data_IF_779933548050
#
_entry.id   IF_779933548050
#
_cell.length_a   1.000
_cell.length_b   1.000
_cell.length_c   1.000
_cell.angle_alpha   90.00
_cell.angle_beta   90.00
_cell.angle_gamma   90.00
#
_symmetry.space_group_name_H-M   'P 1'
#
loop_
_entity.id
_entity.type
_entity.pdbx_description
1 polymer ?
#
# COMPACT_ATOMS: atom_id res chain seq x y z
N UNK A 1 -1.54 -22.14 11.25
CA UNK A 1 -1.16 -20.67 11.83
C UNK A 1 -2.20 -19.92 12.89
N UNK A 2 -2.18 -19.27 13.36
CA UNK A 2 -3.07 -18.38 14.60
C UNK A 2 -3.71 -17.77 13.75
N UNK A 3 -5.49 -17.74 13.56
CA UNK A 3 -5.97 -16.18 13.53
C UNK A 3 -5.53 -15.04 13.75
N UNK A 4 -5.38 -14.34 12.61
CA UNK A 4 -5.05 -12.72 13.11
C UNK A 4 -6.01 -12.39 12.15
N UNK A 5 -6.38 -10.93 13.02
CA UNK A 5 -7.78 -10.20 12.83
C UNK A 5 -7.21 -9.13 11.11
N UNK A 6 -6.14 -8.84 11.17
CA UNK A 6 -5.70 -7.84 10.10
C UNK A 6 -4.30 -8.45 9.75
N UNK A 7 -3.82 -8.37 8.78
CA UNK A 7 -2.54 -8.87 7.81
C UNK A 7 -2.32 -7.80 7.07
N UNK A 8 -0.52 -7.03 6.85
CA UNK A 8 -0.40 -6.29 6.19
C UNK A 8 -0.15 -6.93 4.38
N UNK A 9 -0.19 -6.50 3.45
CA UNK A 9 0.35 -6.43 2.00
C UNK A 9 1.01 -5.51 1.30
N UNK A 10 2.29 -5.43 1.71
CA UNK A 10 2.98 -4.22 1.17
C UNK A 10 4.00 -3.99 0.16
N UNK A 11 3.56 -3.51 -1.28
CA UNK A 11 3.67 -3.46 -2.48
C UNK A 11 5.16 -2.61 -2.72
N UNK A 12 6.18 -3.51 -2.84
CA UNK A 12 7.52 -3.46 -3.14
C UNK A 12 8.37 -3.50 -4.20
N UNK A 13 7.47 -3.70 -5.32
CA UNK A 13 8.12 -3.98 -6.48
C UNK A 13 8.23 -2.83 -7.59
N UNK A 14 8.31 -1.93 -6.82
CA UNK A 14 8.07 -1.10 -8.11
C UNK A 14 9.62 -0.02 -8.46
N UNK A 15 9.77 -0.08 -10.02
CA UNK A 15 11.00 0.14 -10.41
C UNK A 15 11.56 1.90 -9.90
N UNK A 16 10.44 2.54 -10.01
CA UNK A 16 11.44 4.09 -9.67
C UNK A 16 11.58 4.99 -10.93
N UNK A 17 11.14 4.95 -11.40
CA UNK A 17 12.24 5.48 -12.92
C UNK A 17 12.82 7.03 -12.73
N UNK A 18 11.55 7.42 -12.16
CA UNK A 18 11.25 8.86 -11.78
C UNK A 18 12.46 9.78 -10.87
N UNK A 19 12.96 8.60 -9.90
CA UNK A 19 14.31 9.09 -9.09
C UNK A 19 15.25 9.04 -9.56
N UNK A 20 15.69 8.25 -11.41
CA UNK A 20 17.08 8.46 -12.16
C UNK A 20 18.00 7.83 -11.19
N UNK A 21 19.18 8.25 -11.06
CA UNK A 21 20.28 7.83 -10.32
C UNK A 21 19.93 7.33 -9.09
N UNK A 22 18.72 7.72 -8.22
CA UNK A 22 18.81 6.97 -7.04
C UNK A 22 18.29 5.58 -7.26
N UNK A 23 17.28 4.83 -8.20
CA UNK A 23 17.13 3.92 -8.50
C UNK A 23 17.57 3.05 -9.55
N UNK A 24 18.21 3.47 -10.23
CA UNK A 24 19.32 2.43 -10.83
C UNK A 24 20.00 1.32 -11.03
N UNK A 25 19.86 1.17 -9.04
CA UNK A 25 21.07 0.03 -8.86
C UNK A 25 19.86 -0.46 -7.89
N UNK A 26 19.31 0.10 -7.01
CA UNK A 26 18.44 -0.21 -5.71
C UNK A 26 16.61 0.54 -6.46
N UNK A 27 15.69 -0.90 -5.42
CA UNK A 27 14.05 -0.51 -5.42
C UNK A 27 13.93 1.06 -4.81
N UNK A 28 12.81 1.18 -5.58
CA UNK A 28 12.35 2.76 -4.44
C UNK A 28 12.15 2.55 -3.30
N UNK A 29 11.21 1.86 -2.76
CA UNK A 29 11.33 1.35 -0.94
C UNK A 29 12.78 1.10 -0.57
N UNK A 30 14.27 0.65 -1.00
CA UNK A 30 15.39 0.63 -0.70
C UNK A 30 15.74 1.92 -0.72
N UNK A 31 15.41 2.87 -0.89
CA UNK A 31 15.99 4.32 -1.00
C UNK A 31 16.56 4.81 0.25
N UNK A 32 17.56 5.46 0.77
CA UNK A 32 18.03 5.83 1.90
C UNK A 32 17.20 6.69 1.79
N UNK A 33 16.32 7.67 3.22
CA UNK A 33 16.17 8.67 3.61
C UNK A 33 16.24 9.27 4.54
N UNK A 34 16.56 10.35 5.06
CA UNK A 34 16.90 11.01 6.41
C UNK A 34 18.15 10.79 6.84
N UNK A 35 19.06 10.21 5.92
CA UNK A 35 20.46 9.85 6.15
C UNK A 35 20.82 8.72 6.80
N UNK A 36 19.71 8.09 7.79
CA UNK A 36 19.59 6.46 8.57
C UNK A 36 18.99 5.95 8.05
N UNK A 37 17.02 5.80 7.48
CA UNK A 37 16.03 5.51 7.15
C UNK A 37 16.18 5.01 5.74
N UNK A 38 15.35 3.81 5.12
CA UNK A 38 15.02 3.71 3.96
C UNK A 38 13.27 3.98 3.76
N UNK A 39 12.72 4.16 2.66
CA UNK A 39 11.48 4.87 2.66
C UNK A 39 10.44 3.39 2.89
N UNK A 40 10.77 1.89 2.86
CA UNK A 40 10.16 1.27 3.35
C UNK A 40 10.35 1.10 4.53
N UNK A 41 11.24 1.97 5.89
CA UNK A 41 10.91 1.73 7.41
C UNK A 41 10.00 2.01 7.81
N UNK A 42 9.22 3.73 7.13
CA UNK A 42 7.98 4.00 7.40
C UNK A 42 6.68 3.26 7.20
N UNK A 43 6.48 2.44 6.62
CA UNK A 43 5.18 1.58 6.24
C UNK A 43 5.41 0.46 7.24
N UNK A 44 6.65 0.09 7.02
CA UNK A 44 6.96 -1.03 8.57
C UNK A 44 6.84 -1.07 9.67
N UNK A 45 7.56 0.12 10.46
CA UNK A 45 7.04 0.87 11.49
C UNK A 45 5.73 1.53 11.88
N UNK A 46 4.77 1.50 10.85
CA UNK A 46 3.48 2.35 11.16
C UNK A 46 2.81 0.79 11.34
N UNK A 47 3.09 -0.49 10.35
CA UNK A 47 2.45 -1.76 10.55
C UNK A 47 2.49 -2.02 12.16
N UNK A 48 4.08 -2.06 12.44
CA UNK A 48 4.10 -2.35 14.41
C UNK A 48 3.06 -1.90 15.21
N UNK A 49 3.88 -0.12 15.00
CA UNK A 49 3.05 0.91 16.25
C UNK A 49 1.64 0.42 15.88
N UNK A 50 0.65 0.14 14.83
CA UNK A 50 -0.28 -0.39 14.58
C UNK A 50 -0.65 -1.13 14.72
N UNK A 51 -0.18 -2.58 15.86
CA UNK A 51 -0.38 -3.99 16.16
C UNK A 51 -0.50 -4.48 15.15
N UNK A 52 0.20 -4.53 14.09
CA UNK A 52 -0.27 -5.54 12.77
C UNK A 52 1.61 -6.19 12.78
N UNK A 53 1.11 -7.00 13.32
CA UNK A 53 2.35 -8.35 13.23
C UNK A 53 3.28 -8.85 11.93
N UNK A 54 1.97 -9.22 11.32
CA UNK A 54 2.27 -10.39 10.16
C UNK A 54 2.07 -9.06 8.74
N UNK A 55 3.25 -9.30 8.33
CA UNK A 55 3.55 -8.36 7.01
C UNK A 55 4.15 -9.30 6.05
N UNK A 56 3.34 -9.16 4.68
CA UNK A 56 3.94 -9.63 3.40
C UNK A 56 4.54 -8.19 2.71
N UNK A 57 5.13 -8.95 2.06
CA UNK A 57 6.82 -7.71 1.41
C UNK A 57 6.54 -7.87 0.23
N UNK A 58 5.79 -7.60 -1.17
CA UNK A 58 5.80 -8.14 -2.61
C UNK A 58 7.40 -7.66 -2.98
N UNK A 59 8.39 -7.78 -3.65
CA UNK A 59 9.35 -7.70 -4.12
C UNK A 59 9.51 -8.42 -5.30
N UNK A 60 9.96 -7.21 -6.84
CA UNK A 60 9.80 -7.72 -7.52
C UNK A 60 11.60 -6.84 -8.07
N UNK A 61 11.30 -5.65 -8.52
CA UNK A 61 12.63 -5.20 -9.12
C UNK A 61 13.65 -4.52 -7.93
N UNK A 62 15.16 -5.23 -8.97
CA UNK A 62 16.45 -4.76 -7.51
C UNK A 62 15.78 -5.38 -6.14
N UNK A 63 15.67 -6.46 -5.86
CA UNK A 63 15.19 -6.62 -5.10
C UNK A 63 16.58 -7.45 -3.76
N UNK A 64 17.58 -7.04 -4.22
CA UNK A 64 18.52 -7.98 -3.46
C UNK A 64 19.09 -7.00 -2.18
N UNK A 65 19.32 -5.66 -2.19
CA UNK A 65 19.28 -4.43 -1.53
C UNK A 65 18.12 -4.20 0.01
N UNK A 66 16.93 -4.43 -0.64
CA UNK A 66 15.67 -4.56 -0.16
C UNK A 66 16.05 -5.45 0.93
N UNK A 67 16.42 -6.83 0.12
CA UNK A 67 15.35 -7.55 1.02
C UNK A 67 16.74 -7.94 2.29
N UNK A 68 17.84 -7.71 2.06
CA UNK A 68 19.36 -7.49 2.86
C UNK A 68 18.46 -6.37 4.27
N UNK A 69 18.18 -5.20 3.39
CA UNK A 69 17.75 -4.36 4.69
C UNK A 69 16.80 -5.06 5.90
N UNK A 70 15.17 -5.68 4.81
CA UNK A 70 14.10 -5.79 5.60
C UNK A 70 14.84 -7.04 6.56
N UNK A 71 16.13 -8.24 6.05
CA UNK A 71 16.26 -9.70 6.71
C UNK A 71 14.96 -10.10 7.14
N UNK A 72 14.99 -10.42 8.09
CA UNK A 72 14.11 -11.41 9.53
C UNK A 72 13.04 -10.38 10.11
N UNK A 73 13.59 -8.78 9.99
CA UNK A 73 12.30 -8.03 10.41
C UNK A 73 12.79 -7.90 12.05
N UNK A 74 13.55 -7.78 12.48
CA UNK A 74 14.75 -7.96 13.94
C UNK A 74 14.22 -5.74 14.28
N UNK A 75 14.16 -4.98 13.36
CA UNK A 75 14.28 -3.97 13.68
C UNK A 75 13.04 -3.41 13.88
N UNK A 76 12.08 -3.85 13.36
CA UNK A 76 10.49 -4.02 13.52
C UNK A 76 9.47 -5.09 14.51
N UNK A 77 10.63 -5.35 15.44
CA UNK A 77 10.15 -6.74 15.95
C UNK A 77 9.04 -7.55 15.87
N UNK A 78 9.31 -7.69 13.93
CA UNK A 78 8.67 -8.39 13.23
C UNK A 78 9.46 -9.95 13.07
N UNK A 79 10.68 -10.32 13.79
CA UNK A 79 10.95 -11.55 13.61
C UNK A 79 10.28 -12.60 14.47
N UNK A 80 9.30 -13.07 13.98
CA UNK A 80 8.25 -13.28 14.80
C UNK A 80 8.15 -14.93 14.96
N UNK A 81 7.88 -16.27 15.44
CA UNK A 81 7.87 -17.73 14.95
C UNK A 81 5.81 -17.69 14.48
N UNK A 82 5.33 -17.02 14.73
CA UNK A 82 4.38 -16.75 13.89
C UNK A 82 3.50 -15.42 13.58
N UNK A 83 3.48 -15.38 12.32
CA UNK A 83 3.48 -13.98 11.80
C UNK A 83 4.99 -13.44 11.27
N UNK A 84 5.24 -12.09 11.85
CA UNK A 84 6.51 -11.37 11.51
C UNK A 84 6.53 -10.87 9.94
N UNK A 85 7.53 -10.61 9.18
CA UNK A 85 7.69 -10.19 8.10
C UNK A 85 8.18 -11.14 7.13
N UNK A 86 7.03 -11.47 6.19
CA UNK A 86 8.08 -12.56 4.58
C UNK A 86 7.83 -11.92 3.56
N UNK A 87 9.70 -11.68 3.10
CA UNK A 87 9.02 -11.56 1.47
C UNK A 87 8.85 -12.03 0.93
N UNK A 88 8.09 -11.77 -0.33
CA UNK A 88 7.18 -12.35 -1.20
C UNK A 88 7.64 -12.07 -2.42
N UNK A 89 8.95 -12.68 -3.06
CA UNK A 89 9.07 -12.69 -4.32
C UNK A 89 8.56 -13.27 -5.74
N UNK A 90 8.56 -12.92 -7.19
CA UNK A 90 7.49 -13.40 -7.97
C UNK A 90 7.91 -14.81 -7.90
N UNK A 91 7.08 -15.68 -8.16
CA UNK A 91 7.86 -17.56 -8.09
C UNK A 91 7.41 -18.14 -9.39
N UNK A 92 8.08 -18.92 -10.09
CA UNK A 92 7.72 -20.01 -11.16
C UNK A 92 6.73 -20.93 -10.60
N UNK A 93 5.62 -20.60 -10.69
CA UNK A 93 4.45 -22.06 -11.02
C UNK A 93 4.91 -22.86 -12.03
N UNK A 94 4.73 -24.22 -11.89
CA UNK A 94 5.05 -25.35 -12.55
C UNK A 94 4.48 -25.46 -14.44
N UNK A 95 3.81 -24.58 -14.94
CA UNK A 95 3.24 -24.53 -15.84
C UNK A 95 3.64 -22.77 -16.77
N UNK A 96 4.28 -21.64 -15.90
CA UNK A 96 4.06 -20.49 -16.27
C UNK A 96 5.01 -19.85 -15.31
N UNK A 97 6.01 -18.58 -15.81
CA UNK A 97 6.66 -18.04 -14.76
C UNK A 97 6.08 -16.56 -14.78
N UNK A 98 5.58 -15.85 -14.21
CA UNK A 98 5.15 -14.71 -14.12
C UNK A 98 5.91 -13.57 -13.52
N UNK A 99 5.97 -12.50 -13.73
CA UNK A 99 6.14 -11.17 -13.33
C UNK A 99 4.85 -10.68 -12.67
N UNK A 100 4.84 -10.38 -11.35
CA UNK A 100 4.02 -9.33 -11.14
C UNK A 100 3.55 -7.80 -12.40
N UNK A 101 2.47 -8.40 -12.93
CA UNK A 101 1.48 -7.64 -13.84
C UNK A 101 0.33 -6.57 -13.33
N UNK A 102 1.18 -5.91 -12.22
CA UNK A 102 -0.06 -4.82 -11.73
C UNK A 102 -0.10 -4.97 -10.17
N UNK A 103 -0.83 -4.33 -9.36
CA UNK A 103 -0.69 -4.12 -8.04
C UNK A 103 -1.29 -5.40 -7.50
N UNK A 104 -2.63 -5.61 -8.42
CA UNK A 104 -3.51 -6.47 -7.53
C UNK A 104 -3.16 -7.45 -7.82
N UNK A 105 -2.50 -8.22 -9.02
CA UNK A 105 -1.62 -9.33 -9.89
C UNK A 105 -1.15 -9.78 -9.01
N UNK A 106 0.02 -8.66 -8.43
CA UNK A 106 0.78 -9.31 -7.28
C UNK A 106 0.24 -9.78 -5.78
N UNK A 107 -1.01 -9.22 -5.37
CA UNK A 107 -1.76 -9.51 -4.37
C UNK A 107 -2.38 -10.89 -4.51
N UNK A 108 -2.89 -11.01 -5.85
CA UNK A 108 -3.34 -11.75 -6.28
C UNK A 108 -2.78 -13.70 -6.08
N UNK A 109 -1.04 -13.32 -6.56
CA UNK A 109 -0.54 -14.56 -7.41
C UNK A 109 0.40 -14.83 -5.12
N UNK A 110 0.13 -13.97 -4.48
CA UNK A 110 0.17 -14.54 -3.26
C UNK A 110 -1.35 -14.68 -2.03
N UNK A 111 -2.39 -15.29 -2.57
CA UNK A 111 -3.58 -15.55 -2.10
C UNK A 111 -3.20 -16.32 -0.87
N UNK A 112 -2.64 -17.75 -1.21
CA UNK A 112 -2.15 -18.81 -0.26
C UNK A 112 -1.43 -18.59 0.81
N UNK A 113 -0.71 -16.77 1.00
CA UNK A 113 -0.14 -16.44 1.73
C UNK A 113 -1.37 -16.07 2.69
N UNK A 114 -2.14 -15.42 2.33
CA UNK A 114 -2.84 -14.69 3.22
C UNK A 114 -4.16 -15.53 3.80
N UNK A 115 -4.05 -16.27 2.96
CA UNK A 115 -5.08 -17.46 3.40
C UNK A 115 -4.75 -18.63 4.54
N UNK A 116 -3.28 -18.55 4.74
CA UNK A 116 -2.77 -19.40 5.69
C UNK A 116 -3.02 -18.66 7.50
N UNK A 117 -3.55 -17.28 7.23
CA UNK A 117 -4.01 -16.64 8.35
C UNK A 117 -5.09 -16.52 8.15
N UNK A 118 -6.03 -16.76 7.69
CA UNK A 118 -7.53 -16.70 7.52
C UNK A 118 -7.86 -15.04 8.22
N UNK A 119 -7.30 -14.16 7.68
CA UNK A 119 -7.59 -12.68 8.33
C UNK A 119 -9.22 -12.21 8.54
N UNK A 120 -9.60 -11.71 8.77
CA UNK A 120 -10.64 -10.92 8.78
C UNK A 120 -10.38 -9.20 7.55
N UNK A 121 -9.17 -8.52 7.94
CA UNK A 121 -9.17 -7.46 6.96
C UNK A 121 -7.75 -7.77 6.55
N UNK A 122 -7.27 -7.16 5.45
CA UNK A 122 -6.25 -6.93 4.60
C UNK A 122 -5.96 -5.94 4.34
N UNK A 123 -5.08 -5.26 4.95
CA UNK A 123 -4.30 -3.76 4.66
C UNK A 123 -3.35 -3.84 3.75
N UNK A 124 -3.55 -3.32 2.09
CA UNK A 124 -2.77 -2.92 1.08
C UNK A 124 -2.17 -1.77 1.23
N UNK A 125 -0.80 -1.65 1.10
CA UNK A 125 0.14 -0.99 1.78
C UNK A 125 0.82 -0.38 0.37
N UNK A 126 1.18 0.93 -0.16
CA UNK A 126 2.44 1.50 -1.44
C UNK A 126 3.71 1.74 -0.32
N UNK A 127 4.88 0.82 -0.92
CA UNK A 127 5.86 0.86 0.54
C UNK A 127 6.77 1.86 -0.02
N UNK A 128 6.17 2.65 -0.95
CA UNK A 128 7.14 4.02 -1.46
C UNK A 128 6.30 5.37 -1.21
N UNK A 129 6.11 5.89 -0.04
CA UNK A 129 5.36 6.65 0.80
C UNK A 129 6.47 7.24 1.86
N UNK A 130 6.66 8.34 2.11
CA UNK A 130 6.84 8.91 3.15
C UNK A 130 5.77 9.19 4.29
N UNK A 131 5.31 8.68 5.44
CA UNK A 131 4.49 8.79 6.25
C UNK A 131 4.29 8.35 7.60
N UNK A 132 3.43 9.11 8.65
CA UNK A 132 3.39 8.51 9.89
C UNK A 132 1.72 8.06 10.35
N UNK A 133 1.68 6.88 10.14
CA UNK A 133 -0.07 6.21 10.13
C UNK A 133 -0.10 5.82 11.27
N UNK A 134 -1.61 5.84 11.78
CA UNK A 134 -2.20 4.67 12.64
C UNK A 134 -3.15 4.06 12.25
N UNK A 135 -2.61 2.76 11.78
CA UNK A 135 -3.65 1.77 10.96
C UNK A 135 -5.02 1.16 11.42
N UNK A 136 -4.59 1.27 12.92
CA UNK A 136 -5.58 0.77 13.73
C UNK A 136 -7.33 1.55 14.13
N UNK A 137 -6.86 3.13 14.14
CA UNK A 137 -7.69 3.97 13.55
C UNK A 137 -8.56 3.77 12.59
N UNK A 138 -7.95 3.27 11.79
CA UNK A 138 -8.73 3.28 9.91
C UNK A 138 -9.44 1.91 9.96
N UNK A 139 -8.69 0.87 10.41
CA UNK A 139 -9.87 0.16 10.94
C UNK A 139 -10.84 0.43 12.05
N UNK A 140 -10.74 0.66 13.01
CA UNK A 140 -12.12 1.09 13.46
C UNK A 140 -12.86 1.98 12.16
N UNK A 141 -12.63 2.69 11.83
CA UNK A 141 -13.68 3.70 10.66
C UNK A 141 -14.40 2.54 10.27
N UNK A 142 -13.14 1.73 9.37
CA UNK A 142 -13.81 0.66 8.48
C UNK A 142 -15.01 -0.02 9.47
N UNK A 143 -14.50 -0.53 10.54
CA UNK A 143 -15.64 -1.64 11.23
C UNK A 143 -16.85 -0.68 10.99
N UNK A 144 -16.71 0.78 11.85
CA UNK A 144 -17.99 1.47 12.70
C UNK A 144 -18.71 1.57 10.88
N UNK A 145 -18.44 1.96 9.90
CA UNK A 145 -18.94 2.03 9.10
C UNK A 145 -19.39 0.90 8.05
N UNK A 146 -19.34 -0.68 8.73
CA UNK A 146 -19.50 -1.10 8.04
C UNK A 146 -18.55 -1.89 6.63
N UNK A 147 -17.62 -1.41 6.19
CA UNK A 147 -16.92 -0.95 5.14
C UNK A 147 -17.08 -2.25 4.17
N UNK A 148 -16.68 -2.68 3.25
CA UNK A 148 -16.02 -3.77 2.66
C UNK A 148 -14.55 -2.98 2.22
N UNK A 149 -14.32 -1.73 1.79
CA UNK A 149 -12.81 -1.08 1.68
C UNK A 149 -13.21 0.15 1.86
N UNK A 150 -11.86 0.35 2.65
CA UNK A 150 -11.64 1.83 2.98
C UNK A 150 -10.78 2.13 2.47
N UNK A 151 -10.58 3.35 1.95
CA UNK A 151 -9.45 3.96 0.93
C UNK A 151 -8.97 5.01 1.70
N UNK A 152 -7.84 5.15 2.28
CA UNK A 152 -7.07 6.05 2.66
C UNK A 152 -6.96 7.19 2.33
N UNK A 153 -7.11 8.84 2.03
CA UNK A 153 -7.26 9.65 1.51
C UNK A 153 -6.71 10.94 2.14
N UNK A 154 -6.36 12.09 0.86
CA UNK A 154 -5.92 13.05 1.75
C UNK A 154 -6.01 14.59 0.89
N UNK A 155 -6.91 15.67 0.62
CA UNK A 155 -6.85 16.53 0.28
C UNK A 155 -5.34 17.04 -0.54
N UNK A 156 -5.42 17.12 -1.62
CA UNK A 156 -4.27 17.97 -2.36
C UNK A 156 -4.63 19.09 -3.27
N UNK A 157 -3.68 20.07 -3.72
CA UNK A 157 -3.55 21.40 -4.69
C UNK A 157 -4.13 20.60 -6.00
N UNK A 158 -5.29 21.02 -6.64
CA UNK A 158 -6.29 20.42 -8.05
C UNK A 158 -5.04 20.55 -9.29
N UNK A 159 -4.16 20.97 -8.90
CA UNK A 159 -2.90 21.06 -9.81
C UNK A 159 -2.09 19.66 -9.95
N UNK A 160 -1.98 19.04 -8.75
CA UNK A 160 -1.78 17.62 -8.53
C UNK A 160 -2.52 16.49 -8.77
N UNK A 161 -3.66 16.47 -8.37
CA UNK A 161 -4.78 15.83 -8.06
C UNK A 161 -4.46 14.66 -9.79
N UNK A 162 -4.29 15.15 -11.21
CA UNK A 162 -4.07 14.19 -11.75
C UNK A 162 -2.78 13.22 -11.96
N UNK A 163 -2.34 13.60 -10.69
CA UNK A 163 -1.28 12.11 -10.23
C UNK A 163 -1.23 10.62 -9.70
N UNK A 164 -2.62 11.12 -9.06
CA UNK A 164 -3.45 10.05 -8.21
C UNK A 164 -4.60 9.65 -8.82
N UNK A 165 -5.13 8.60 -7.88
CA UNK A 165 -6.87 8.50 -7.93
C UNK A 165 -7.16 8.91 -7.35
N UNK A 166 -8.26 9.53 -7.76
CA UNK A 166 -9.09 10.56 -6.89
C UNK A 166 -10.43 10.32 -6.71
N UNK A 167 -11.37 10.76 -5.48
CA UNK A 167 -12.38 10.06 -4.82
C UNK A 167 -13.39 11.43 -4.47
N UNK A 168 -15.00 10.69 -5.06
CA UNK A 168 -15.59 11.85 -4.86
C UNK A 168 -16.29 11.00 -4.08
N UNK A 169 -16.91 11.98 -2.77
CA UNK A 169 -17.90 11.33 -1.43
C UNK A 169 -18.87 11.74 -1.53
N UNK A 170 -20.18 10.96 -0.93
CA UNK A 170 -21.41 11.89 0.15
C UNK A 170 -20.61 12.25 1.31
N UNK A 171 -22.14 12.94 2.38
CA UNK A 171 -21.84 13.33 2.59
C UNK A 171 -21.41 12.23 4.39
N UNK A 172 -21.66 11.33 4.38
CA UNK A 172 -21.27 10.18 4.99
C UNK A 172 -19.76 9.40 5.04
N UNK A 173 -19.27 10.29 3.64
CA UNK A 173 -17.73 10.08 3.43
C UNK A 173 -17.60 8.66 2.53
N UNK A 174 -18.80 8.14 1.92
CA UNK A 174 -18.84 6.69 1.13
C UNK A 174 -18.61 7.38 -0.41
N UNK A 175 -17.52 6.48 -1.00
CA UNK A 175 -17.53 6.71 -2.11
C UNK A 175 -18.52 6.37 -3.43
N UNK A 176 -18.67 7.67 -3.85
CA UNK A 176 -19.31 7.65 -5.20
C UNK A 176 -19.20 8.00 -6.68
N UNK A 177 -18.03 8.47 -6.89
CA UNK A 177 -16.93 7.73 -8.12
C UNK A 177 -15.43 8.12 -7.26
N UNK A 178 -14.71 7.03 -8.25
CA UNK A 178 -13.35 7.07 -8.26
C UNK A 178 -12.64 7.10 -9.73
N UNK A 179 -11.52 7.56 -9.60
CA UNK A 179 -10.83 7.96 -10.72
C UNK A 179 -9.55 7.96 -10.69
N UNK A 180 -9.03 6.95 -11.64
CA UNK A 180 -7.59 6.81 -11.80
C UNK A 180 -7.23 7.63 -12.64
N UNK A 181 -5.92 8.48 -11.81
CA UNK A 181 -5.38 9.58 -12.67
C UNK A 181 -5.97 10.35 -13.95
N UNK A 182 -7.17 10.95 -13.90
CA UNK A 182 -8.04 11.98 -14.59
C UNK A 182 -7.19 13.52 -15.03
N UNK A 183 -7.11 13.42 -16.13
CA UNK A 183 -6.91 14.30 -17.21
C UNK A 183 -7.70 15.85 -16.65
N UNK A 184 -8.80 15.67 -16.28
CA UNK A 184 -9.36 16.93 -15.38
C UNK A 184 -10.33 15.98 -14.19
N UNK A 185 -9.41 15.83 -13.30
CA UNK A 185 -9.89 16.03 -11.98
C UNK A 185 -11.70 16.32 -11.01
N UNK A 186 -12.25 15.75 -10.90
CA UNK A 186 -13.58 16.05 -10.73
C UNK A 186 -13.68 16.55 -8.84
N UNK A 187 -12.83 15.94 -8.15
CA UNK A 187 -12.23 16.35 -6.94
C UNK A 187 -10.64 16.71 -6.46
N UNK A 188 -10.70 17.02 -5.60
CA UNK A 188 -9.19 17.00 -4.95
C UNK A 188 -8.68 16.16 -4.06
N UNK A 189 -9.65 14.81 -3.86
CA UNK A 189 -9.95 14.03 -2.65
C UNK A 189 -8.72 12.68 -2.96
N UNK A 190 -7.21 12.99 -3.35
CA UNK A 190 -6.63 11.95 -3.78
C UNK A 190 -6.63 10.53 -2.74
N UNK A 191 -6.19 9.56 -3.31
CA UNK A 191 -5.96 8.33 -2.73
C UNK A 191 -4.58 8.11 -2.49
N UNK A 192 -4.26 7.87 -1.08
CA UNK A 192 -2.71 7.68 -0.19
C UNK A 192 -2.41 6.28 -1.02
N UNK A 193 -2.79 4.96 -1.87
CA UNK A 193 -2.37 4.04 -2.46
C UNK A 193 -2.21 3.54 -1.04
N UNK A 194 -3.14 3.20 0.05
CA UNK A 194 -3.49 2.69 1.12
C UNK A 194 -4.71 2.05 1.55
N UNK A 195 -4.96 0.69 1.28
CA UNK A 195 -7.01 0.38 1.47
C UNK A 195 -6.71 -0.42 2.60
N UNK A 196 -8.19 -0.78 3.34
CA UNK A 196 -8.20 -1.81 4.19
C UNK A 196 -9.53 -2.68 3.40
N UNK A 197 -9.27 -3.93 3.05
CA UNK A 197 -10.60 -4.80 2.74
C UNK A 197 -10.66 -5.38 3.91
N UNK A 198 -12.36 -5.90 3.33
CA UNK A 198 -12.45 -7.29 4.48
C UNK A 198 -12.49 -8.44 3.20
N UNK A 199 -11.72 -8.87 3.66
CA UNK A 199 -11.33 -10.84 3.20
C UNK A 199 -11.95 -10.86 2.39
N UNK A 200 -13.25 -11.21 2.66
CA UNK A 200 -14.72 -11.56 1.66
C UNK A 200 -13.83 -10.98 0.15
N UNK A 201 -14.34 -9.90 0.53
CA UNK A 201 -14.65 -8.63 -0.84
C UNK A 201 -13.36 -8.86 -1.63
N UNK A 202 -12.18 -8.43 -0.51
CA UNK A 202 -10.96 -8.83 -1.71
C UNK A 202 -10.74 -10.13 -2.45
N UNK A 203 -11.18 -11.02 -1.60
CA UNK A 203 -10.68 -12.55 -2.49
C UNK A 203 -11.54 -12.94 -3.64
N UNK A 204 -12.85 -12.67 -3.47
CA UNK A 204 -14.18 -12.51 -4.47
C UNK A 204 -13.62 -11.61 -5.70
N UNK A 205 -13.06 -10.11 -5.54
CA UNK A 205 -12.74 -9.39 -6.35
C UNK A 205 -11.33 -9.77 -7.14
N UNK A 206 -10.36 -10.36 -6.52
CA UNK A 206 -9.45 -11.02 -6.98
C UNK A 206 -9.17 -11.53 -7.79
N UNK A 207 -10.10 -13.11 -7.50
CA UNK A 207 -10.68 -14.28 -8.15
C UNK A 207 -11.73 -14.46 -9.75
N UNK A 208 -12.35 -12.57 -9.50
CA UNK A 208 -13.32 -12.42 -10.76
C UNK A 208 -12.35 -11.59 -11.25
N UNK A 209 -11.23 -11.22 -11.12
CA UNK A 209 -10.54 -10.04 -12.21
C UNK A 209 -9.11 -11.13 -12.61
N UNK A 210 -8.77 -12.45 -12.13
CA UNK A 210 -7.73 -13.65 -12.48
C UNK A 210 -6.94 -13.56 -13.77
N UNK A 211 -8.05 -13.24 -14.71
CA UNK A 211 -7.86 -13.48 -16.10
C UNK A 211 -7.21 -12.33 -17.28
N UNK A 212 -7.27 -11.50 -16.34
CA UNK A 212 -7.08 -10.09 -16.63
C UNK A 212 -5.30 -9.99 -16.74
N UNK A 213 -4.70 -9.73 -17.90
CA UNK A 213 -3.54 -9.99 -18.08
C UNK A 213 -2.50 -8.86 -17.33
N UNK A 214 -3.09 -7.92 -16.96
CA UNK A 214 -2.56 -7.27 -15.52
C UNK A 214 -3.49 -6.51 -15.07
N UNK A 215 -3.83 -6.47 -13.60
CA UNK A 215 -4.88 -6.06 -12.76
C UNK A 215 -4.17 -4.99 -11.86
N UNK A 216 -4.74 -4.04 -12.08
CA UNK A 216 -4.41 -2.76 -10.49
C UNK A 216 -5.50 -2.56 -10.23
N UNK A 217 -4.99 -2.31 -8.52
CA UNK A 217 -6.15 -1.78 -7.50
C UNK A 217 -6.89 -0.89 -8.44
N UNK A 218 -6.25 0.72 -8.81
CA UNK A 218 -7.13 2.17 -8.98
C UNK A 218 -7.68 1.70 -10.16
N UNK A 219 -7.10 1.21 -11.10
CA UNK A 219 -7.76 0.84 -12.59
C UNK A 219 -9.43 -0.57 -12.83
N UNK A 220 -9.06 -1.47 -11.53
CA UNK A 220 -9.66 -2.80 -11.63
C UNK A 220 -10.38 -3.34 -10.55
N UNK A 221 -9.57 -3.25 -9.60
CA UNK A 221 -10.28 -3.44 -8.52
C UNK A 221 -11.39 -2.94 -7.50
N UNK A 222 -10.98 -1.70 -7.40
CA UNK A 222 -11.65 -0.66 -7.26
C UNK A 222 -13.33 -0.29 -7.92
N UNK A 223 -13.10 0.12 -9.09
CA UNK A 223 -13.93 -0.31 -10.03
C UNK A 223 -14.57 -1.39 -9.84
N UNK A 224 -14.10 -2.52 -10.10
CA UNK A 224 -15.33 -4.09 -9.46
C UNK A 224 -15.92 -3.55 -8.18
N UNK A 225 -15.38 -3.26 -7.15
CA UNK A 225 -16.31 -3.53 -6.57
C UNK A 225 -17.09 -2.26 -6.27
N UNK A 226 -17.47 -1.26 -7.24
CA UNK A 226 -17.98 -0.51 -6.81
C UNK A 226 -19.23 -1.23 -7.88
N UNK A 227 -18.96 -1.34 -8.77
CA UNK A 227 -19.88 -2.20 -9.90
C UNK A 227 -21.02 -3.25 -9.59
N UNK A 228 -20.24 -4.02 -8.09
CA UNK A 228 -20.74 -4.67 -7.47
C UNK A 228 -21.89 -4.19 -6.26
N UNK A 229 -21.59 -3.13 -5.92
CA UNK A 229 -22.54 -2.49 -4.62
C UNK A 229 -21.72 -2.68 -3.49
N UNK A 230 -20.80 -2.84 -3.50
CA UNK A 230 -19.71 -3.10 -2.14
C UNK A 230 -19.90 -1.52 -1.30
N UNK A 231 -19.37 -1.23 -0.76
CA UNK A 231 -19.43 -0.06 0.39
C UNK A 231 -17.83 0.55 0.71
N UNK A 232 -18.16 1.20 -0.41
CA UNK A 232 -16.43 1.88 -0.61
C UNK A 232 -16.70 3.14 0.14
N UNK A 233 -16.10 3.60 1.42
CA UNK A 233 -15.53 4.38 2.51
C UNK A 233 -14.04 5.32 1.80
N UNK A 234 -14.16 6.40 1.95
CA UNK A 234 -13.03 7.42 2.08
C UNK A 234 -12.52 7.61 3.83
N UNK A 235 -11.25 7.28 4.32
CA UNK A 235 -10.99 7.96 5.31
C UNK A 235 -10.15 8.76 5.09
N UNK A 236 -10.15 10.26 5.69
CA UNK A 236 -9.56 10.72 5.43
C UNK A 236 -8.76 11.45 6.35
N UNK A 237 -7.30 11.37 5.61
CA UNK A 237 -5.88 11.66 6.99
C UNK A 237 -5.71 12.59 7.04
N UNK A 238 -5.36 12.98 8.06
CA UNK A 238 -4.91 14.32 8.07
C UNK A 238 -3.56 14.54 9.03
N UNK A 239 -2.67 13.81 8.43
CA UNK A 239 -0.75 13.86 8.93
C UNK A 239 -0.23 14.48 7.96
N UNK A 240 1.16 14.01 7.75
CA UNK A 240 2.07 14.08 6.73
C UNK A 240 2.15 12.97 6.48
N UNK A 241 1.95 13.41 4.99
CA UNK A 241 2.10 12.55 4.18
C UNK A 241 2.98 12.86 3.01
N UNK A 242 3.62 11.92 2.29
CA UNK A 242 4.61 12.25 1.00
C UNK A 242 5.33 11.60 -0.34
N UNK A 243 4.27 11.62 -1.49
CA UNK A 243 4.59 11.02 -2.24
C UNK A 243 6.12 11.18 -2.51
N UNK A 244 7.33 10.70 -2.71
CA UNK A 244 8.55 10.52 -2.84
C UNK A 244 8.88 10.10 -4.32
N UNK A 245 8.04 10.29 -5.28
CA UNK A 245 8.00 9.49 -6.90
C UNK A 245 8.88 10.42 -7.86
N UNK A 246 9.51 11.34 -6.96
CA UNK A 246 10.16 12.40 -8.14
C UNK A 246 11.74 13.16 -7.35
N UNK A 247 12.54 13.37 -7.83
CA UNK A 247 13.66 13.92 -7.26
C UNK A 247 13.60 15.34 -6.60
N UNK A 248 12.76 16.22 -7.06
CA UNK A 248 12.36 17.50 -6.26
C UNK A 248 11.46 16.83 -4.30
N UNK A 249 10.28 16.23 -4.79
CA UNK A 249 9.55 15.69 -3.91
C UNK A 249 10.06 15.05 -2.85
N UNK A 250 11.35 13.89 -3.55
CA UNK A 250 12.50 13.21 -2.30
C UNK A 250 13.45 13.92 -1.79
N UNK A 251 13.66 15.40 -2.27
CA UNK A 251 14.69 16.51 -1.90
C UNK A 251 13.59 17.03 -0.51
N UNK A 252 12.58 17.78 -0.71
CA UNK A 252 11.75 18.27 -0.11
C UNK A 252 11.34 17.24 1.28
N UNK A 253 10.78 16.34 0.78
CA UNK A 253 10.35 15.41 1.65
C UNK A 253 11.74 14.99 3.19
N UNK A 254 13.01 15.27 2.41
CA UNK A 254 14.45 15.03 3.30
C UNK A 254 14.68 16.41 4.14
N UNK A 255 14.04 17.56 3.30
CA UNK A 255 14.33 18.77 4.20
C UNK A 255 13.46 18.91 5.48
N UNK A 256 11.85 18.57 5.04
CA UNK A 256 10.82 18.64 5.50
C UNK A 256 11.35 18.21 7.43
N UNK A 257 11.82 16.92 7.32
CA UNK A 257 12.36 16.05 8.09
C UNK A 257 13.16 17.20 9.27
N UNK A 258 13.69 18.09 9.07
CA UNK A 258 14.10 19.28 9.62
C UNK A 258 13.05 20.11 10.55
N UNK A 259 12.10 20.47 9.93
CA UNK A 259 10.96 21.00 10.49
C UNK A 259 10.46 19.88 11.67
N UNK A 260 9.65 19.52 11.00
CA UNK A 260 8.64 18.20 11.44
C UNK A 260 9.08 17.05 12.54
N UNK A 261 10.36 17.21 12.48
CA UNK A 261 10.98 16.15 13.12
C UNK A 261 10.58 14.51 13.40
N UNK A 262 10.17 13.92 12.09
CA UNK A 262 9.68 12.67 11.92
C UNK A 262 10.83 11.63 11.76
N UNK A 263 12.04 12.23 13.00
CA UNK A 263 13.15 11.66 13.19
C UNK A 263 12.96 10.08 14.23
N UNK A 264 11.58 10.15 14.54
CA UNK A 264 11.38 9.73 15.75
C UNK A 264 10.48 8.57 15.31
N UNK A 265 10.39 7.91 14.52
CA UNK A 265 9.77 6.43 13.82
C UNK A 265 9.77 5.44 14.50
#
# INVERSE_FOLDING_TARGET
>A
MAKKEMIAMLLAGGQGSRLGVLTAKVAKPAVTFGGKYRIIDFPLSNCINSGIDTVGVLTQYQPLRLNTHIGIGIPWDLDRNEGGVTVLPPYEKSTSSEWYTGTANAIFQNMDYMEQYNPDYVLILSGDHIYKMDYEVMLDFHKANKADVTIACMPVPIEEASRFGIMVTDDIGRITEFEEKPEHPSSNLASMGIYIFSWPALKEALMSLKDQNSCDFGKHVLPYCKEKGERLFAYEYNGYWKDVGTLGSYWEANMELIDLSLIHI
#
